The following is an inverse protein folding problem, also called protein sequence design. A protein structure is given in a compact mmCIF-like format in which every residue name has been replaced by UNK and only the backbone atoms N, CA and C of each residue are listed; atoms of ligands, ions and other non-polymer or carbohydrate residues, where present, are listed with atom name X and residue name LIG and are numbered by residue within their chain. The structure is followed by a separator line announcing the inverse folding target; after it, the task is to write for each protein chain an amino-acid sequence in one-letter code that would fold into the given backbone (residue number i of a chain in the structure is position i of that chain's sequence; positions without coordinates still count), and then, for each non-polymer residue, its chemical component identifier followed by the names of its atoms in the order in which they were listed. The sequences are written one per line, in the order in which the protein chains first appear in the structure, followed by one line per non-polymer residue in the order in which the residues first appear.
data_IF_237496262543
#
_entry.id   IF_237496262543
#
_cell.length_a   1.000
_cell.length_b   1.000
_cell.length_c   1.000
_cell.angle_alpha   90.00
_cell.angle_beta   90.00
_cell.angle_gamma   90.00
#
_symmetry.space_group_name_H-M   'P 1'
#
loop_
_entity.id
_entity.type
_entity.pdbx_description
1 polymer ?
#
# COMPACT_ATOMS: atom_id res chain seq x y z
N UNK A 1 6.39 -5.10 -13.72
CA UNK A 1 5.90 -4.13 -12.72
C UNK A 1 7.11 -4.04 -11.30
N UNK A 2 7.38 -3.39 -10.94
CA UNK A 2 7.97 -3.04 -9.31
C UNK A 2 6.42 -3.69 -8.65
N UNK A 3 6.74 -5.03 -8.23
CA UNK A 3 6.01 -5.31 -7.03
C UNK A 3 6.57 -6.07 -5.98
N UNK A 4 6.67 -5.74 -4.63
CA UNK A 4 7.78 -5.95 -3.65
C UNK A 4 6.35 -6.78 -2.73
N UNK A 5 6.76 -8.47 -2.09
CA UNK A 5 6.10 -8.91 -1.40
C UNK A 5 5.96 -8.01 -0.30
N UNK A 6 6.16 -7.32 0.33
CA UNK A 6 6.36 -6.41 1.20
C UNK A 6 4.97 -5.68 1.04
N UNK A 7 5.14 -5.30 -0.09
CA UNK A 7 3.32 -4.17 -0.32
C UNK A 7 2.56 -4.64 0.20
N UNK A 8 2.04 -6.23 0.27
CA UNK A 8 1.01 -7.03 0.53
C UNK A 8 1.06 -8.12 1.18
N UNK A 9 1.56 -7.73 2.46
CA UNK A 9 2.19 -9.17 3.73
C UNK A 9 0.93 -9.70 4.50
N UNK A 10 0.75 -10.49 4.32
CA UNK A 10 0.18 -10.96 5.75
C UNK A 10 -1.48 -10.30 5.34
N UNK A 11 -1.81 -9.79 6.80
CA UNK A 11 -3.15 -9.12 7.02
C UNK A 11 -2.58 -7.31 6.49
N UNK A 12 -1.43 -7.14 6.14
CA UNK A 12 -0.92 -5.97 5.85
C UNK A 12 -0.97 -5.41 4.74
N UNK A 13 -1.11 -4.11 4.15
CA UNK A 13 -1.63 -3.56 2.96
C UNK A 13 -1.04 -2.23 2.78
N UNK A 14 0.18 -1.98 2.07
CA UNK A 14 0.75 -0.73 1.69
C UNK A 14 0.10 -0.01 0.92
N UNK A 15 -0.13 1.02 1.68
CA UNK A 15 -0.80 2.32 0.20
C UNK A 15 -0.22 3.34 0.16
N UNK A 16 1.30 3.19 -0.02
CA UNK A 16 2.17 3.95 -0.11
C UNK A 16 2.09 4.83 -1.89
N UNK A 17 1.92 3.53 -2.52
CA UNK A 17 2.35 4.09 -4.33
C UNK A 17 0.60 4.87 -4.34
N UNK A 18 -0.36 4.84 -3.82
CA UNK A 18 -1.57 5.28 -3.69
C UNK A 18 -1.83 6.97 -2.97
N UNK A 19 -0.95 6.95 -2.31
CA UNK A 19 -0.59 8.57 -1.85
C UNK A 19 0.11 9.00 -2.99
N UNK A 20 -0.43 10.23 -3.25
CA UNK A 20 -0.20 11.65 -4.08
C UNK A 20 0.54 12.61 -3.17
N UNK A 21 1.94 13.17 -3.70
CA UNK A 21 1.92 14.70 -3.50
C UNK A 21 3.09 14.92 -1.94
N UNK A 22 3.26 13.78 -1.41
CA UNK A 22 4.02 14.71 0.11
C UNK A 22 3.49 15.01 1.10
N UNK A 23 2.42 15.05 0.90
CA UNK A 23 1.51 15.60 2.28
C UNK A 23 0.64 14.39 2.69
N UNK A 24 1.19 13.59 4.11
CA UNK A 24 0.63 12.77 4.73
C UNK A 24 -1.01 12.77 5.16
N UNK A 25 -1.87 12.59 4.40
CA UNK A 25 -3.32 12.75 5.45
C UNK A 25 -3.20 11.95 6.72
N UNK A 26 -4.16 12.54 7.61
CA UNK A 26 -4.17 12.39 9.25
C UNK A 26 -4.66 11.45 8.87
N UNK A 27 -4.78 10.18 10.05
CA UNK A 27 -5.26 8.89 9.82
C UNK A 27 -6.59 8.94 9.76
N UNK A 28 -7.13 10.38 10.01
CA UNK A 28 -9.01 10.33 10.52
C UNK A 28 -9.15 11.27 8.41
N UNK A 29 -8.84 11.57 7.96
CA UNK A 29 -8.77 11.81 6.84
C UNK A 29 -8.85 10.71 5.70
N UNK A 30 -7.66 9.50 5.54
CA UNK A 30 -7.69 8.57 5.01
C UNK A 30 -8.85 7.86 5.66
N UNK A 31 -9.06 7.61 7.16
CA UNK A 31 -10.53 6.75 7.22
C UNK A 31 -11.38 7.12 6.52
N UNK A 32 -11.81 8.17 6.20
CA UNK A 32 -12.81 8.50 5.66
C UNK A 32 -12.62 8.78 4.39
N UNK A 33 -11.85 8.45 3.76
CA UNK A 33 -11.80 8.76 1.88
C UNK A 33 -11.47 7.47 1.67
N UNK A 34 -10.93 5.85 2.79
CA UNK A 34 -11.45 5.17 2.27
C UNK A 34 -12.62 4.19 2.44
N UNK A 35 -13.71 5.02 3.53
CA UNK A 35 -15.03 4.58 4.02
C UNK A 35 -15.51 5.22 2.20
N UNK A 36 -15.11 6.44 1.97
CA UNK A 36 -16.68 7.21 0.94
C UNK A 36 -15.78 6.09 -0.48
N UNK A 37 -14.19 5.94 -0.87
CA UNK A 37 -13.99 4.98 -1.88
C UNK A 37 -15.02 3.64 -1.85
N UNK A 38 -15.05 3.52 -0.44
CA UNK A 38 -15.66 1.80 -0.33
C UNK A 38 -17.27 1.76 -0.88
N UNK A 39 -17.98 3.07 -0.50
CA UNK A 39 -19.14 3.13 -0.94
C UNK A 39 -19.37 3.19 -2.08
N UNK A 40 -18.98 4.14 -2.73
CA UNK A 40 -18.43 4.15 -4.54
C UNK A 40 -18.29 2.74 -4.92
N UNK A 41 -17.63 1.79 -4.26
CA UNK A 41 -16.73 0.47 -5.01
C UNK A 41 -18.03 -0.40 -5.05
N UNK A 42 -19.17 -0.33 -4.00
CA UNK A 42 -20.06 -0.73 -4.10
C UNK A 42 -20.99 -0.69 -4.79
N UNK A 43 -21.69 0.50 -5.75
CA UNK A 43 -22.36 0.62 -6.47
C UNK A 43 -22.06 0.32 -7.74
N UNK A 44 -20.70 -0.58 -7.90
CA UNK A 44 -20.16 -1.03 -9.52
C UNK A 44 -20.58 -2.89 -9.13
N UNK A 45 -21.13 -3.23 -10.19
CA UNK A 45 -21.16 -4.45 -10.31
C UNK A 45 -20.20 -5.56 -10.47
N UNK A 46 -19.05 -5.15 -10.96
CA UNK A 46 -17.92 -5.54 -11.61
C UNK A 46 -16.16 -5.01 -11.06
N UNK A 47 -15.25 -5.18 -11.09
CA UNK A 47 -14.16 -4.38 -11.37
C UNK A 47 -14.13 -3.49 -12.68
N UNK A 48 -14.08 -4.43 -13.60
CA UNK A 48 -13.87 -2.98 -15.27
C UNK A 48 -14.32 -2.04 -14.69
N UNK A 49 -16.03 -2.57 -14.67
CA UNK A 49 -16.83 -0.90 -14.64
C UNK A 49 -16.46 -0.33 -13.42
N UNK A 50 -15.92 -0.51 -12.28
CA UNK A 50 -15.44 0.28 -11.39
C UNK A 50 -13.76 0.71 -12.07
N UNK A 51 -12.97 -0.04 -12.41
CA UNK A 51 -12.06 0.68 -12.86
C UNK A 51 -12.11 1.75 -14.51
N UNK A 52 -13.25 1.83 -14.98
CA UNK A 52 -13.75 2.71 -15.97
C UNK A 52 -14.40 3.65 -15.68
N UNK A 53 -14.58 3.87 -14.09
CA UNK A 53 -15.61 5.21 -13.95
C UNK A 53 -15.16 6.65 -14.11
N UNK A 54 -15.53 7.31 -14.09
CA UNK A 54 -15.20 8.56 -14.08
C UNK A 54 -14.78 9.23 -12.97
N UNK A 55 -13.38 9.56 -12.50
CA UNK A 55 -11.89 10.18 -11.94
C UNK A 55 -12.55 8.64 -11.05
N UNK A 56 -11.68 7.60 -12.16
CA UNK A 56 -11.16 6.42 -11.60
C UNK A 56 -9.71 6.55 -11.15
N UNK A 57 -9.08 7.56 -11.18
CA UNK A 57 -8.26 8.09 -11.23
C UNK A 57 -7.71 9.40 -10.10
N UNK A 58 -8.72 9.73 -10.13
CA UNK A 58 -8.61 10.91 -9.36
C UNK A 58 -8.00 10.81 -7.97
N UNK A 59 -7.03 11.80 -7.64
CA UNK A 59 -7.14 11.86 -5.82
C UNK A 59 -7.95 12.79 -5.01
N UNK A 60 -8.11 12.43 -3.89
CA UNK A 60 -9.02 12.74 -3.57
C UNK A 60 -8.34 13.99 -3.00
N UNK A 61 -8.88 14.74 -1.77
CA UNK A 61 -8.22 16.35 -1.40
C UNK A 61 -7.17 16.20 -0.67
N UNK A 62 -7.19 14.64 -0.02
CA UNK A 62 -6.38 14.26 0.84
C UNK A 62 -5.18 13.24 0.39
N UNK A 63 -5.09 13.70 -0.80
CA UNK A 63 -3.50 13.04 -1.56
C UNK A 63 -3.97 11.67 -1.52
N UNK A 64 -5.11 10.80 -1.45
CA UNK A 64 -5.48 9.28 -1.76
C UNK A 64 -5.88 8.75 -2.82
N UNK A 65 -5.76 8.10 -3.83
CA UNK A 65 -6.28 7.39 -4.62
C UNK A 65 -7.81 6.75 -4.38
N UNK A 66 -8.47 7.19 -5.43
CA UNK A 66 -10.15 6.71 -5.48
C UNK A 66 -10.35 4.83 -5.13
N UNK A 67 -9.21 4.53 -5.82
CA UNK A 67 -9.18 3.04 -5.63
C UNK A 67 -9.19 1.93 -4.53
N UNK A 68 -8.75 2.90 -3.47
CA UNK A 68 -8.45 2.30 -1.90
C UNK A 68 -9.47 2.18 -1.39
N UNK A 69 -9.99 0.91 -1.19
CA UNK A 69 -11.11 0.83 -0.25
C UNK A 69 -11.04 -0.09 1.13
N UNK A 70 -12.24 -0.45 1.81
CA UNK A 70 -11.92 -1.06 3.40
C UNK A 70 -12.80 -2.12 2.27
N UNK A 71 -12.06 -3.80 2.68
CA UNK A 71 -12.44 -4.87 2.68
C UNK A 71 -11.84 -5.89 3.49
N UNK A 72 -13.10 -6.80 3.93
CA UNK A 72 -12.98 -7.45 5.07
C UNK A 72 -11.67 -6.91 6.40
N UNK A 73 -12.23 -5.57 6.75
CA UNK A 73 -11.14 -4.95 8.19
C UNK A 73 -9.45 -4.81 7.12
N UNK A 74 -9.41 -4.60 5.92
CA UNK A 74 -8.40 -4.59 5.50
C UNK A 74 -8.12 -3.01 4.20
N UNK A 75 -7.13 -2.29 4.33
CA UNK A 75 -6.81 -1.94 2.78
C UNK A 75 -6.68 -1.90 1.86
N UNK A 76 -7.39 -2.27 0.89
CA UNK A 76 -6.77 -2.66 -0.27
C UNK A 76 -6.93 -1.99 -1.46
N UNK A 77 -6.79 -2.09 -2.60
CA UNK A 77 -6.86 -1.53 -3.99
C UNK A 77 -7.49 -2.96 -5.09
N UNK A 78 -8.59 -3.03 -5.36
CA UNK A 78 -9.27 -3.74 -5.46
C UNK A 78 -8.57 -4.42 -7.24
N UNK A 79 -8.92 -3.03 -7.63
CA UNK A 79 -7.70 -3.16 -8.91
C UNK A 79 -6.20 -3.75 -8.81
N UNK A 80 -5.89 -3.90 -8.03
CA UNK A 80 -4.37 -4.48 -7.94
C UNK A 80 -4.36 -5.90 -8.88
N UNK A 81 -3.28 -6.37 -9.36
CA UNK A 81 -3.29 -7.58 -10.12
C UNK A 81 -3.09 -9.00 -8.99
N UNK A 82 -2.37 -8.87 -8.11
CA UNK A 82 -2.85 -9.74 -6.97
C UNK A 82 -4.06 -9.77 -6.77
N UNK A 83 -4.68 -9.08 -6.84
CA UNK A 83 -6.23 -9.37 -6.52
C UNK A 83 -7.21 -9.63 -7.22
N UNK A 84 -7.21 -8.61 -8.47
CA UNK A 84 -7.84 -8.48 -9.72
C UNK A 84 -7.61 -9.98 -10.21
N UNK A 85 -6.35 -10.83 -10.21
CA UNK A 85 -5.43 -11.87 -11.11
C UNK A 85 -5.25 -11.13 -12.51
N UNK A 86 -5.67 -9.83 -12.75
CA UNK A 86 -5.06 -9.01 -13.99
C UNK A 86 -4.84 -7.92 -14.14
N UNK A 87 -3.57 -6.94 -14.74
CA UNK A 87 -3.88 -5.94 -14.19
C UNK A 87 -4.90 -4.92 -14.91
N UNK A 88 -5.83 -4.21 -13.53
CA UNK A 88 -6.87 -3.32 -14.09
C UNK A 88 -6.29 -1.80 -13.78
N UNK A 89 -5.59 -1.01 -13.00
CA UNK A 89 -4.81 -0.29 -12.89
C UNK A 89 -4.32 0.16 -14.64
N UNK A 90 -5.10 1.95 -14.11
CA UNK A 90 -4.88 2.77 -15.47
C UNK A 90 -3.36 3.44 -15.15
N UNK A 91 -2.52 3.55 -15.78
CA UNK A 91 -1.44 4.10 -16.03
C UNK A 91 -1.64 5.82 -15.68
N UNK A 92 -1.91 6.42 -15.98
CA UNK A 92 -2.02 7.64 -16.08
C UNK A 92 -2.61 8.10 -14.46
N UNK A 93 -3.14 7.20 -13.56
CA UNK A 93 -3.92 7.27 -12.59
C UNK A 93 -3.56 6.47 -11.14
N UNK A 94 -2.69 5.96 -11.48
CA UNK A 94 -1.94 4.73 -10.57
C UNK A 94 -0.58 4.74 -10.77
N UNK A 95 0.80 5.20 -10.05
CA UNK A 95 1.98 5.25 -10.27
C UNK A 95 2.47 4.16 -10.06
N UNK A 96 2.05 2.70 -11.25
CA UNK A 96 2.17 1.44 -10.83
C UNK A 96 3.62 0.81 -11.17
N UNK A 97 4.10 1.85 -11.13
CA UNK A 97 5.59 1.55 -11.47
C UNK A 97 6.30 2.48 -9.93
N UNK A 98 5.34 3.03 -8.94
CA UNK A 98 6.91 3.82 -8.22
C UNK A 98 6.96 2.47 -6.98
N UNK A 99 7.75 2.55 -6.25
CA UNK A 99 8.35 1.48 -4.96
C UNK A 99 8.96 2.69 -4.12
N UNK A 100 9.14 2.51 -3.01
CA UNK A 100 9.35 2.88 -1.96
C UNK A 100 10.42 2.73 -1.59
N UNK A 101 11.64 3.30 -1.38
CA UNK A 101 12.85 2.84 -0.51
C UNK A 101 12.86 1.52 -0.09
N UNK A 102 12.08 1.22 1.12
CA UNK A 102 12.04 0.66 1.82
C UNK A 102 11.85 -0.88 1.00
N UNK A 103 10.97 -1.08 -0.26
CA UNK A 103 10.64 -1.87 -1.21
C UNK A 103 11.64 -2.16 -2.24
N UNK A 104 12.27 -1.51 -2.50
CA UNK A 104 13.44 -1.40 -3.43
C UNK A 104 14.11 -1.75 -3.08
N UNK A 105 15.11 -1.76 -1.55
CA UNK A 105 16.14 -2.29 -1.35
C UNK A 105 15.81 -4.04 -0.44
N UNK A 106 14.46 -3.77 0.15
CA UNK A 106 13.86 -5.22 0.33
C UNK A 106 13.83 -6.46 -0.94
N UNK A 107 13.30 -5.82 -1.86
CA UNK A 107 13.47 -6.58 -3.43
C UNK A 107 15.03 -7.30 -3.59
N UNK A 108 16.14 -6.36 -3.23
CA UNK A 108 17.39 -6.88 -3.33
C UNK A 108 18.27 -7.61 -2.51
N UNK A 109 17.43 -7.70 -1.36
CA UNK A 109 18.40 -8.59 -0.21
C UNK A 109 17.74 -10.16 -0.71
N UNK A 110 19.07 -11.12 -0.01
CA UNK A 110 18.72 -12.09 -0.23
C UNK A 110 17.39 -12.85 0.58
N UNK A 111 17.10 -14.21 -0.03
CA UNK A 111 15.50 -14.27 1.04
C UNK A 111 15.21 -14.77 2.29
N UNK A 112 16.53 -14.72 2.99
CA UNK A 112 16.83 -15.19 3.91
C UNK A 112 16.74 -13.84 4.92
N UNK A 113 17.29 -12.44 4.71
CA UNK A 113 17.30 -11.35 5.25
C UNK A 113 15.91 -10.89 5.15
N UNK A 114 15.13 -10.70 3.97
CA UNK A 114 13.89 -10.28 3.80
C UNK A 114 12.86 -11.55 4.57
N UNK A 115 12.94 -12.83 5.11
CA UNK A 115 12.28 -13.40 5.96
C UNK A 115 12.39 -12.96 7.47
N UNK A 116 13.60 -12.14 7.69
CA UNK A 116 14.23 -11.59 9.10
C UNK A 116 13.25 -10.15 9.24
N UNK A 117 13.37 -9.35 8.01
CA UNK A 117 12.70 -8.00 7.93
C UNK A 117 10.95 -8.40 8.52
N UNK A 118 10.99 -9.29 7.53
CA UNK A 118 8.98 -10.02 7.44
C UNK A 118 8.58 -10.14 9.31
N UNK A 119 9.35 -10.82 9.74
CA UNK A 119 9.51 -11.43 11.11
C UNK A 119 9.74 -9.92 12.01
N UNK A 120 10.62 -9.21 12.19
CA UNK A 120 10.49 -8.33 12.87
C UNK A 120 9.15 -7.13 12.33
N UNK A 121 8.45 -7.05 11.37
CA UNK A 121 7.40 -6.33 11.17
C UNK A 121 6.27 -6.89 12.10
N UNK A 122 6.09 -8.76 11.65
CA UNK A 122 5.29 -9.19 12.34
C UNK A 122 5.68 -8.58 14.10
N UNK A 123 6.57 -9.17 14.52
CA UNK A 123 6.75 -8.49 15.86
C UNK A 123 6.04 -7.16 16.41
N UNK A 124 6.14 -6.04 15.67
CA UNK A 124 5.59 -4.83 16.06
C UNK A 124 4.14 -5.00 15.78
N UNK A 125 3.48 -6.11 15.28
CA UNK A 125 2.12 -5.78 15.25
C UNK A 125 1.33 -4.40 15.13
N UNK A 126 1.59 -3.94 14.10
CA UNK A 126 1.31 -2.79 13.51
C UNK A 126 -0.26 -3.03 13.18
N UNK A 127 -1.05 -1.58 13.21
CA UNK A 127 -2.07 -1.24 12.60
C UNK A 127 -1.88 -0.62 11.11
N UNK A 128 -2.72 -1.32 10.63
CA UNK A 128 -2.63 -0.54 8.98
C UNK A 128 -2.09 0.76 8.63
N UNK A 129 -2.27 2.12 9.19
CA UNK A 129 -1.79 3.04 8.94
C UNK A 129 -0.38 3.40 9.98
N UNK A 130 0.02 2.55 10.97
CA UNK A 130 1.44 2.57 11.33
C UNK A 130 2.16 1.34 10.04
N UNK A 131 1.85 0.48 9.76
CA UNK A 131 2.41 -0.81 8.84
C UNK A 131 2.38 0.60 7.43
N UNK A 132 1.68 1.15 6.99
CA UNK A 132 2.29 1.58 5.64
C UNK A 132 3.08 2.97 5.76
N UNK A 133 2.97 3.71 7.00
CA UNK A 133 4.16 4.82 7.09
C UNK A 133 5.01 4.52 7.05
N UNK A 134 5.08 3.78 8.13
CA UNK A 134 6.83 3.20 8.47
C UNK A 134 7.57 2.47 7.07
N UNK A 135 6.54 1.54 6.42
CA UNK A 135 7.26 0.70 5.25
C UNK A 135 7.32 2.24 4.25
N UNK A 136 6.33 3.20 3.81
CA UNK A 136 6.76 4.31 3.12
C UNK A 136 7.90 4.84 3.07
N UNK A 137 7.97 5.91 4.82
CA UNK A 137 8.92 6.48 4.92
C UNK A 137 10.74 5.76 5.57
N UNK A 138 10.62 4.60 5.43
CA UNK A 138 11.81 4.19 5.68
C UNK A 138 11.71 4.12 6.90
N UNK A 139 11.39 4.48 8.23
CA UNK A 139 11.56 4.41 9.68
C UNK A 139 12.12 2.62 10.33
N UNK A 140 11.16 1.97 9.39
CA UNK A 140 11.46 0.43 9.58
C UNK A 140 12.53 0.33 9.09
N UNK A 141 13.10 0.33 7.92
CA UNK A 141 14.14 -0.10 7.29
C UNK A 141 15.21 0.64 8.08
N UNK A 142 15.43 1.60 8.69
CA UNK A 142 16.40 2.40 9.60
C UNK A 142 16.51 1.54 10.57
N UNK A 143 15.48 1.42 11.06
CA UNK A 143 15.64 0.37 12.77
C UNK A 143 16.15 -0.97 12.13
N UNK A 144 15.46 -2.06 11.66
CA UNK A 144 15.99 -3.37 10.95
C UNK A 144 17.73 -3.12 10.71
N UNK A 145 18.14 -2.02 9.90
CA UNK A 145 19.86 -2.27 9.73
C UNK A 145 20.40 -1.85 10.69
N UNK A 146 20.03 -0.61 11.76
CA UNK A 146 20.42 -0.40 13.02
C UNK A 146 20.68 -1.61 14.02
N UNK A 147 20.23 -2.35 14.42
CA UNK A 147 19.22 -3.88 15.12
C UNK A 147 20.30 -4.57 13.91
N UNK A 148 20.44 -5.02 13.07
CA UNK A 148 21.41 -5.93 12.70
C UNK A 148 22.77 -5.59 12.99
N UNK A 149 23.30 -4.35 12.64
CA UNK A 149 24.36 -3.87 12.94
C UNK A 149 25.12 -4.08 14.34
N UNK A 150 23.72 -3.77 15.37
CA UNK A 150 24.62 -4.96 17.12
C UNK A 150 24.68 -5.90 17.28
N UNK A 151 24.07 -6.52 16.17
CA UNK A 151 24.17 -8.51 16.64
C UNK A 151 25.33 -9.18 15.69
N UNK A 152 26.19 -8.06 15.14
CA UNK A 152 27.14 -8.62 14.29
C UNK A 152 28.56 -7.91 15.03
#
# INVERSE_FOLDING_TARGET
MAFSELCAFGKYYCFGCCIIDGAVPGRKDLAEAFKRNTITFRQFRNLRSFAERENSGDVRACGVCNNLTIQNNRIICPLHPKLAGKELRKRNFCFKDYLCETAEVFNKWPQEKQKRFLKFIRAKNPDWFSFSMNIENGSWLKEFKQREARIK
#
